data_IF_698378619672
#
_entry.id   IF_698378619672
#
_cell.length_a   1.000
_cell.length_b   1.000
_cell.length_c   1.000
_cell.angle_alpha   90.00
_cell.angle_beta   90.00
_cell.angle_gamma   90.00
#
_symmetry.space_group_name_H-M   'P 1'
#
loop_
_entity.id
_entity.type
_entity.pdbx_description
1 polymer ?
#
# COMPACT_ATOMS: atom_id res chain seq x y z
N UNK A 1 -3.92 -8.26 7.01
CA UNK A 1 -3.14 -8.40 5.49
C UNK A 1 -3.02 -7.67 4.44
N UNK A 2 -2.51 -6.85 3.54
CA UNK A 2 -2.48 -6.38 2.44
C UNK A 2 -1.63 -7.20 1.28
N UNK A 3 -1.78 -7.02 0.02
CA UNK A 3 -1.10 -7.82 -0.93
C UNK A 3 -1.96 -7.57 -2.84
N UNK A 4 -0.86 -8.75 -3.68
CA UNK A 4 -1.39 -8.61 -4.85
C UNK A 4 -2.74 -9.45 -4.82
N UNK A 5 -3.64 -9.34 -4.82
CA UNK A 5 -5.01 -10.39 -4.84
C UNK A 5 -5.43 -10.97 -6.27
N UNK A 6 -5.08 -9.76 -7.77
CA UNK A 6 -5.04 -10.60 -8.95
C UNK A 6 -4.60 -11.17 -9.38
N UNK A 7 -3.34 -12.43 -8.89
CA UNK A 7 -2.34 -12.61 -9.79
C UNK A 7 -2.36 -14.11 -9.65
N UNK A 8 -2.89 -14.65 -8.13
CA UNK A 8 -2.50 -15.79 -7.80
C UNK A 8 -3.84 -16.80 -7.12
N UNK A 9 -4.26 -18.23 -6.95
CA UNK A 9 -4.94 -18.90 -5.92
C UNK A 9 -4.49 -18.43 -4.52
N UNK A 10 -5.03 -16.87 -3.84
CA UNK A 10 -4.18 -16.96 -2.65
C UNK A 10 -4.40 -17.82 -1.44
N UNK A 11 -4.93 -19.06 -1.73
CA UNK A 11 -5.67 -20.53 -0.89
C UNK A 11 -4.22 -21.11 -1.28
N UNK A 12 -3.45 -21.32 -2.03
CA UNK A 12 -2.19 -22.14 -2.11
C UNK A 12 -0.78 -21.16 -1.82
N UNK A 13 -0.96 -19.93 -1.55
CA UNK A 13 0.00 -19.10 -1.00
C UNK A 13 0.23 -18.83 0.32
N UNK A 14 1.17 -19.74 1.28
CA UNK A 14 0.64 -19.75 2.86
C UNK A 14 0.87 -18.69 3.32
N UNK A 15 1.45 -17.56 2.81
CA UNK A 15 1.24 -16.01 3.23
C UNK A 15 0.17 -15.51 3.52
N UNK A 16 -0.99 -15.99 2.48
CA UNK A 16 -2.15 -15.06 2.69
C UNK A 16 -3.60 -16.23 3.63
N UNK A 17 -3.20 -17.44 3.20
CA UNK A 17 -3.91 -17.93 4.49
C UNK A 17 -3.83 -17.50 6.36
N UNK A 18 -2.29 -17.44 6.16
CA UNK A 18 -1.96 -16.86 7.80
C UNK A 18 -1.33 -18.05 8.37
N UNK A 19 -1.78 -19.27 7.89
CA UNK A 19 -1.10 -20.66 9.01
C UNK A 19 0.12 -20.20 9.19
N UNK A 20 0.96 -19.95 8.66
CA UNK A 20 2.69 -19.51 9.18
C UNK A 20 2.86 -18.77 10.37
N UNK A 21 2.39 -17.76 10.21
CA UNK A 21 2.33 -16.80 10.78
C UNK A 21 1.22 -17.00 12.64
N UNK A 22 0.36 -17.54 12.28
CA UNK A 22 -0.31 -18.21 13.62
C UNK A 22 0.10 -19.18 14.50
N UNK A 23 1.07 -20.20 13.20
CA UNK A 23 1.85 -21.50 13.91
C UNK A 23 2.64 -21.16 14.60
N UNK A 24 3.89 -20.20 13.80
CA UNK A 24 4.65 -19.37 14.14
C UNK A 24 4.45 -18.85 16.01
N UNK A 25 3.92 -17.77 15.74
CA UNK A 25 3.33 -17.10 16.78
C UNK A 25 2.82 -18.13 17.84
N UNK A 26 2.18 -19.19 17.95
CA UNK A 26 1.78 -20.36 18.89
C UNK A 26 2.68 -21.33 19.31
N UNK A 27 3.92 -21.27 18.33
CA UNK A 27 5.42 -22.39 19.07
C UNK A 27 6.19 -21.13 19.56
N UNK A 28 6.10 -19.96 19.33
CA UNK A 28 7.20 -18.85 19.94
C UNK A 28 6.26 -18.63 21.77
N UNK A 29 5.02 -18.39 21.80
CA UNK A 29 4.45 -18.63 22.76
C UNK A 29 4.73 -20.26 23.54
N UNK A 30 5.51 -20.76 23.77
CA UNK A 30 5.27 -22.48 24.36
C UNK A 30 4.03 -23.26 23.89
N UNK A 31 3.67 -22.90 23.19
CA UNK A 31 2.88 -23.94 21.52
C UNK A 31 1.28 -23.70 22.41
N UNK A 32 1.00 -22.23 23.04
CA UNK A 32 -0.35 -22.08 23.32
C UNK A 32 -1.40 -21.51 22.07
N UNK A 33 -2.80 -21.83 21.85
CA UNK A 33 -3.57 -21.54 21.25
C UNK A 33 -3.62 -20.04 21.06
N UNK A 34 -4.06 -19.53 20.06
CA UNK A 34 -4.61 -17.84 20.30
C UNK A 34 -3.46 -16.46 20.68
N UNK A 35 -2.13 -16.85 20.44
CA UNK A 35 -1.15 -16.08 20.39
C UNK A 35 -1.29 -14.79 20.12
N UNK A 36 -2.12 -14.55 18.76
CA UNK A 36 -2.67 -13.37 17.85
C UNK A 36 -3.80 -14.02 17.08
N UNK A 37 -4.59 -12.46 16.76
CA UNK A 37 -5.61 -12.92 15.29
C UNK A 37 -5.25 -12.41 14.07
N UNK A 38 -5.40 -13.04 13.32
CA UNK A 38 -4.96 -13.04 12.01
C UNK A 38 -6.33 -12.49 11.25
N UNK A 39 -6.11 -11.39 10.46
CA UNK A 39 -7.34 -10.57 9.54
C UNK A 39 -6.80 -10.23 8.46
N UNK A 40 -7.46 -10.89 7.45
CA UNK A 40 -7.25 -10.56 5.82
C UNK A 40 -8.80 -9.80 5.55
N UNK A 41 -8.50 -9.06 4.14
CA UNK A 41 -10.09 -8.15 3.83
C UNK A 41 -9.40 -8.22 2.33
N UNK A 42 -10.57 -7.62 1.64
CA UNK A 42 -10.25 -6.82 0.05
C UNK A 42 -10.63 -5.56 0.45
N UNK A 43 -9.55 -5.05 -0.95
CA UNK A 43 -9.88 -3.49 -1.38
C UNK A 43 -10.55 -3.76 -2.85
N UNK A 44 -11.01 -2.78 -3.66
CA UNK A 44 -10.91 -2.52 -4.27
C UNK A 44 -9.35 -2.52 -5.52
N UNK A 45 -9.47 -3.44 -7.02
CA UNK A 45 -8.36 -3.64 -7.68
C UNK A 45 -8.31 -2.93 -8.41
N UNK A 46 -7.58 -3.03 -9.43
CA UNK A 46 -7.41 -2.62 -10.90
C UNK A 46 -8.18 -1.26 -10.98
N UNK A 47 -8.77 -0.47 -12.31
CA UNK A 47 -9.23 0.51 -12.63
C UNK A 47 -10.34 0.69 -11.63
N UNK A 48 -10.99 -0.28 -10.78
CA UNK A 48 -12.05 0.19 -9.52
C UNK A 48 -11.52 1.10 -8.81
N UNK A 49 -10.26 0.59 -8.14
CA UNK A 49 -9.58 0.65 -7.20
C UNK A 49 -8.51 1.88 -7.29
N UNK A 50 -7.91 2.47 -8.30
CA UNK A 50 -6.89 3.28 -8.42
C UNK A 50 -6.63 4.07 -9.86
N UNK A 51 -8.10 4.18 -10.71
CA UNK A 51 -8.04 4.89 -11.93
C UNK A 51 -7.90 6.56 -11.64
N UNK A 52 -6.58 6.99 -12.48
CA UNK A 52 -6.68 8.31 -11.63
C UNK A 52 -6.27 9.10 -13.18
N UNK A 53 -6.41 10.38 -12.53
CA UNK A 53 -5.95 11.36 -13.99
C UNK A 53 -7.02 12.53 -13.16
N UNK A 54 -7.34 14.07 -14.33
CA UNK A 54 -8.20 14.79 -13.94
C UNK A 54 -9.29 15.03 -13.36
N UNK A 55 -9.83 14.12 -13.89
CA UNK A 55 -11.35 14.34 -13.58
C UNK A 55 -11.29 13.41 -12.59
N UNK A 56 -10.70 12.56 -11.85
CA UNK A 56 -10.80 11.37 -10.54
C UNK A 56 -10.31 12.61 -9.62
N UNK A 57 -9.58 13.02 -10.17
CA UNK A 57 -8.75 14.62 -8.67
C UNK A 57 -9.77 15.49 -8.62
N UNK A 58 -10.83 15.87 -9.73
CA UNK A 58 -12.18 17.18 -9.42
C UNK A 58 -13.63 16.52 -9.13
N UNK A 59 -13.33 14.82 -9.18
CA UNK A 59 -14.85 14.25 -8.85
C UNK A 59 -14.71 12.86 -8.03
N UNK A 60 -13.77 12.62 -7.83
CA UNK A 60 -13.12 11.05 -6.91
C UNK A 60 -12.26 11.40 -6.05
N UNK A 61 -11.65 9.88 -5.60
CA UNK A 61 -10.17 9.95 -5.24
C UNK A 61 -9.77 9.07 -6.17
N UNK A 62 -8.52 9.51 -6.64
CA UNK A 62 -7.68 7.90 -7.53
C UNK A 62 -7.04 7.05 -6.47
N UNK A 63 -7.01 7.00 -5.09
CA UNK A 63 -6.97 6.24 -4.36
C UNK A 63 -7.91 5.15 -3.66
N UNK A 64 -9.15 4.84 -4.40
CA UNK A 64 -10.27 4.67 -3.24
C UNK A 64 -9.64 2.58 -2.92
N UNK A 65 -8.72 2.29 -3.43
CA UNK A 65 -8.08 0.80 -2.77
C UNK A 65 -7.46 1.18 -1.52
N UNK A 66 -6.46 2.41 -1.32
CA UNK A 66 -6.07 2.72 0.03
C UNK A 66 -7.12 3.55 1.04
N UNK A 67 -8.36 3.71 0.78
CA UNK A 67 -9.41 4.51 1.22
C UNK A 67 -10.21 2.77 1.82
N UNK A 68 -10.41 1.84 1.20
CA UNK A 68 -10.93 0.53 1.40
C UNK A 68 -9.93 0.10 2.52
N UNK A 69 -9.00 0.08 2.33
CA UNK A 69 -7.98 -0.47 3.70
C UNK A 69 -8.08 0.11 4.88
N UNK A 70 -8.04 1.73 5.08
CA UNK A 70 -8.43 2.07 6.00
C UNK A 70 -9.33 2.01 6.40
N UNK A 71 -10.77 1.53 5.90
CA UNK A 71 -12.17 1.36 5.99
C UNK A 71 -11.40 0.16 6.89
N UNK A 72 -11.25 -0.85 6.29
CA UNK A 72 -10.91 -1.87 6.89
C UNK A 72 -10.22 -1.83 8.23
N UNK A 73 -8.87 -1.06 7.98
CA UNK A 73 -8.10 -1.21 9.25
C UNK A 73 -9.08 -0.43 10.64
N UNK A 74 -9.82 0.54 10.00
CA UNK A 74 -10.70 1.61 11.20
C UNK A 74 -11.69 0.48 11.89
N UNK A 75 -12.28 -0.31 11.09
CA UNK A 75 -13.56 -1.71 11.40
C UNK A 75 -12.75 -2.73 12.47
N UNK A 76 -11.51 -3.18 12.27
CA UNK A 76 -10.45 -3.97 12.84
C UNK A 76 -10.58 -3.12 14.14
N UNK A 77 -9.47 -2.07 14.28
CA UNK A 77 -9.47 -1.07 15.75
C UNK A 77 -10.16 -1.28 16.24
N UNK A 78 -11.72 -0.99 15.77
CA UNK A 78 -13.03 -0.44 16.69
C UNK A 78 -13.89 -1.93 17.31
N UNK A 79 -13.82 -3.08 16.45
CA UNK A 79 -14.46 -4.18 16.58
C UNK A 79 -13.58 -5.07 17.03
N UNK A 80 -11.98 -5.41 17.19
CA UNK A 80 -11.44 -6.57 17.36
C UNK A 80 -11.43 -7.08 18.85
N UNK A 81 -11.75 -5.91 20.18
CA UNK A 81 -11.70 -6.65 21.27
C UNK A 81 -13.36 -6.91 21.59
N UNK A 82 -14.50 -7.41 20.49
CA UNK A 82 -15.02 -8.36 20.69
C UNK A 82 -14.78 -9.55 20.67
N UNK A 83 -13.17 -10.08 19.87
CA UNK A 83 -13.14 -11.43 19.71
C UNK A 83 -12.07 -11.66 20.29
N UNK A 84 -11.68 -10.97 21.43
CA UNK A 84 -10.31 -10.79 22.52
C UNK A 84 -9.30 -10.57 22.07
N UNK A 85 -9.12 -9.55 21.13
CA UNK A 85 -7.83 -8.84 20.26
C UNK A 85 -8.02 -7.61 21.13
N UNK A 86 -6.55 -7.07 20.94
CA UNK A 86 -6.29 -6.06 21.63
C UNK A 86 -5.96 -4.71 21.06
N UNK A 87 -7.18 -3.65 20.89
CA UNK A 87 -7.35 -2.45 19.63
C UNK A 87 -5.92 -1.41 19.77
N UNK A 88 -5.22 -1.63 20.66
CA UNK A 88 -3.98 -0.94 21.01
C UNK A 88 -2.73 -1.68 20.23
N UNK A 89 -2.99 -2.88 20.14
CA UNK A 89 -1.72 -4.12 19.47
C UNK A 89 -2.08 -4.40 17.91
N UNK A 90 -2.65 -3.69 17.04
CA UNK A 90 -3.23 -3.70 16.07
C UNK A 90 -1.49 -3.11 15.10
N UNK A 91 -1.42 -4.78 14.19
CA UNK A 91 -0.20 -4.32 13.62
C UNK A 91 -0.71 -4.99 12.34
N UNK A 92 -0.06 -4.11 11.23
CA UNK A 92 -0.59 -3.97 9.61
C UNK A 92 0.95 -5.02 9.19
N UNK A 93 0.31 -5.89 8.08
CA UNK A 93 1.76 -7.22 7.08
C UNK A 93 1.33 -6.97 5.98
N UNK A 94 2.02 -6.83 4.76
CA UNK A 94 1.93 -6.64 3.31
C UNK A 94 2.89 -6.96 2.73
N UNK A 95 2.92 -7.58 1.53
CA UNK A 95 3.67 -8.02 0.49
C UNK A 95 3.37 -7.24 -0.94
N UNK A 96 4.70 -6.67 -1.35
CA UNK A 96 4.38 -6.55 -2.85
C UNK A 96 3.46 -5.30 -2.94
N UNK A 97 2.06 -5.18 -3.91
CA UNK A 97 1.52 -4.31 -3.70
C UNK A 97 0.78 -3.45 -2.28
N UNK A 98 0.78 -4.84 -1.51
CA UNK A 98 0.53 -4.48 0.21
C UNK A 98 1.45 -3.71 0.73
N UNK A 99 2.93 -3.81 0.33
CA UNK A 99 3.50 -3.14 1.43
C UNK A 99 3.69 -2.19 1.07
N UNK A 100 3.99 -1.66 -0.51
CA UNK A 100 3.68 -0.15 -0.87
C UNK A 100 2.32 0.61 -0.21
N UNK A 101 1.10 -0.17 -0.33
CA UNK A 101 -0.25 0.58 0.31
C UNK A 101 0.43 0.75 1.94
N UNK A 102 1.41 0.18 2.64
CA UNK A 102 1.54 0.11 3.90
C UNK A 102 2.27 1.64 3.50
N UNK A 103 3.31 1.75 3.28
CA UNK A 103 4.03 3.16 2.55
C UNK A 103 3.18 4.42 2.68
N UNK A 104 2.52 4.34 1.93
CA UNK A 104 1.50 5.06 1.66
C UNK A 104 0.36 5.72 2.93
N UNK A 105 0.09 4.25 3.82
CA UNK A 105 -0.73 4.71 5.22
C UNK A 105 0.46 5.48 5.98
N UNK A 106 1.63 4.83 6.32
CA UNK A 106 2.69 5.61 6.87
C UNK A 106 3.12 7.20 6.51
N UNK A 107 2.76 7.25 5.11
CA UNK A 107 3.31 8.42 4.81
C UNK A 107 1.86 10.09 4.61
N UNK A 108 1.04 9.00 4.63
CA UNK A 108 -0.30 10.10 4.67
C UNK A 108 -0.72 11.31 5.24
N UNK A 109 -1.27 12.41 5.57
CA UNK A 109 -0.83 13.61 6.12
C UNK A 109 -1.33 13.19 7.54
N UNK A 110 -0.89 14.08 8.71
CA UNK A 110 -1.40 14.08 10.32
C UNK A 110 -2.83 13.87 10.43
N UNK A 111 -3.48 14.75 9.78
CA UNK A 111 -4.87 15.03 10.01
C UNK A 111 -5.77 13.86 9.31
N UNK A 112 -5.37 13.03 8.63
CA UNK A 112 -5.85 11.87 8.13
C UNK A 112 -5.48 10.55 8.91
N UNK A 113 -4.25 10.46 9.47
CA UNK A 113 -3.35 9.57 10.03
C UNK A 113 -3.84 9.36 11.87
N UNK A 114 -4.68 8.80 11.44
CA UNK A 114 -5.17 8.24 13.41
C UNK A 114 -4.69 7.10 13.13
N UNK A 115 -3.77 6.68 14.28
CA UNK A 115 -2.71 5.52 14.59
C UNK A 115 -4.00 4.77 13.91
N UNK A 116 -4.22 3.52 13.19
CA UNK A 116 -5.06 2.46 13.03
C UNK A 116 -4.58 1.23 13.61
N UNK A 117 -3.07 1.22 13.02
CA UNK A 117 -1.61 0.20 13.91
C UNK A 117 -0.70 1.10 13.96
N UNK A 118 0.29 0.33 14.99
CA UNK A 118 1.03 0.87 15.81
C UNK A 118 2.89 -0.60 15.32
N UNK A 119 2.77 -0.99 14.38
CA UNK A 119 3.12 -2.08 14.12
C UNK A 119 3.34 -1.96 12.62
N UNK A 120 4.22 -2.29 11.67
CA UNK A 120 4.15 -2.36 10.25
C UNK A 120 5.37 -3.39 9.65
N UNK A 121 4.91 -4.44 8.89
CA UNK A 121 5.40 -5.87 8.17
C UNK A 121 5.62 -5.25 6.72
N UNK A 122 6.92 -5.06 5.81
CA UNK A 122 6.50 -4.25 4.89
C UNK A 122 7.89 -5.48 4.00
N UNK A 123 7.10 -6.37 3.13
CA UNK A 123 7.76 -7.62 2.44
C UNK A 123 7.88 -7.22 0.83
N UNK A 124 8.99 -6.83 0.13
CA UNK A 124 8.87 -7.06 -1.28
C UNK A 124 8.16 -5.73 -1.66
N UNK A 125 8.37 -4.69 -1.33
CA UNK A 125 7.37 -3.40 -1.55
C UNK A 125 7.36 -2.62 -3.03
N UNK A 126 6.29 -3.12 -4.05
CA UNK A 126 6.61 -2.79 -5.51
C UNK A 126 6.00 -1.41 -5.81
N UNK A 127 7.09 -0.42 -5.45
CA UNK A 127 6.71 0.82 -5.04
C UNK A 127 6.69 1.46 -7.16
N UNK A 128 5.42 2.54 -6.76
CA UNK A 128 4.86 2.99 -8.70
C UNK A 128 5.03 4.71 -8.30
N UNK A 129 5.70 5.18 -9.37
CA UNK A 129 5.46 6.32 -9.67
C UNK A 129 4.77 7.25 -10.11
N UNK A 130 3.39 7.05 -9.75
CA UNK A 130 1.99 7.67 -10.25
C UNK A 130 2.34 9.05 -9.93
N UNK A 131 2.60 10.02 -10.11
CA UNK A 131 2.94 11.40 -9.94
C UNK A 131 2.12 12.62 -10.89
N UNK A 132 2.23 12.27 -12.19
CA UNK A 132 1.80 12.63 -13.28
C UNK A 132 0.53 13.03 -13.33
N UNK A 133 -0.27 13.28 -13.33
CA UNK A 133 -1.64 13.26 -13.21
C UNK A 133 -2.55 13.66 -14.44
N UNK A 134 -1.86 14.79 -14.92
CA UNK A 134 -2.57 14.97 -16.17
C UNK A 134 -1.61 14.72 -17.26
N UNK A 135 -0.59 14.01 -17.38
CA UNK A 135 -0.19 13.00 -18.17
C UNK A 135 -0.11 11.67 -18.07
N UNK A 136 0.67 10.61 -18.50
CA UNK A 136 0.13 9.07 -18.75
C UNK A 136 -1.22 8.45 -17.56
N UNK A 137 -1.12 9.49 -16.07
CA UNK A 137 -2.73 8.95 -15.85
C UNK A 137 -3.97 9.30 -16.54
N UNK A 138 -3.88 10.43 -17.29
CA UNK A 138 -5.15 11.27 -17.55
C UNK A 138 -5.23 10.25 -19.18
N UNK A 139 -4.38 10.19 -19.71
CA UNK A 139 -4.25 9.35 -21.30
C UNK A 139 -4.69 7.65 -20.39
N UNK A 140 -4.33 6.85 -19.60
CA UNK A 140 -4.74 5.62 -18.99
C UNK A 140 -6.70 5.99 -18.49
N UNK A 141 -6.87 6.58 -17.81
CA UNK A 141 -8.59 6.84 -18.02
C UNK A 141 -9.11 7.34 -18.97
N UNK A 142 -8.50 7.91 -19.91
CA UNK A 142 -8.69 8.09 -21.68
C UNK A 142 -9.24 6.86 -22.08
N UNK A 143 -8.02 5.93 -21.97
CA UNK A 143 -7.82 5.35 -22.52
C UNK A 143 -9.01 3.97 -22.53
N UNK A 144 -9.23 3.89 -20.83
CA UNK A 144 -10.38 2.97 -20.36
C UNK A 144 -11.39 3.59 -20.62
N UNK A 145 -11.71 4.74 -20.78
CA UNK A 145 -13.08 5.29 -20.96
C UNK A 145 -13.25 4.85 -22.38
N UNK A 146 -12.65 5.15 -23.41
CA UNK A 146 -12.93 4.43 -24.76
C UNK A 146 -12.97 2.92 -24.51
N UNK A 147 -12.25 2.25 -24.30
CA UNK A 147 -12.14 0.96 -24.63
C UNK A 147 -13.74 0.43 -23.80
N UNK A 148 -14.05 1.07 -22.36
CA UNK A 148 -15.70 0.76 -22.32
C UNK A 148 -16.86 1.40 -22.94
N UNK A 149 -16.35 2.23 -23.89
CA UNK A 149 -18.02 2.65 -24.65
C UNK A 149 -17.32 1.95 -26.33
N UNK A 150 -16.54 1.49 -26.41
CA UNK A 150 -16.20 0.46 -27.31
C UNK A 150 -17.10 -1.43 -27.22
N UNK A 151 -16.67 -1.96 -26.00
CA UNK A 151 -17.44 -2.94 -25.44
C UNK A 151 -18.54 -2.83 -25.55
N UNK A 152 -19.36 -1.24 -24.65
CA UNK A 152 -20.67 -1.29 -24.11
C UNK A 152 -21.42 -1.11 -25.33
N UNK A 153 -20.76 -0.50 -26.46
CA UNK A 153 -21.17 -0.07 -27.67
C UNK A 153 -21.87 1.12 -27.13
N UNK A 154 -20.88 2.28 -26.68
CA UNK A 154 -21.90 3.51 -25.96
C UNK A 154 -21.62 4.50 -26.83
N UNK A 155 -21.97 5.52 -27.84
CA UNK A 155 -22.32 6.64 -28.14
C UNK A 155 -21.08 7.92 -27.77
N UNK A 156 -20.94 7.51 -26.76
CA UNK A 156 -19.41 8.79 -26.40
C UNK A 156 -18.79 7.88 -25.37
N UNK A 157 -17.21 8.21 -25.06
CA UNK A 157 -16.40 7.86 -23.66
C UNK A 157 -16.18 8.33 -23.10
N UNK A 158 -17.46 8.45 -21.72
CA UNK A 158 -17.91 9.11 -20.69
C UNK A 158 -18.09 7.94 -19.49
N UNK A 159 -18.18 9.15 -18.25
CA UNK A 159 -18.15 8.99 -17.32
C UNK A 159 -19.89 8.49 -16.85
N UNK A 160 -20.89 8.52 -17.88
CA UNK A 160 -22.33 8.51 -18.14
C UNK A 160 -22.16 6.99 -18.54
N UNK A 161 -21.63 6.72 -20.12
CA UNK A 161 -21.56 4.96 -20.19
C UNK A 161 -20.28 4.35 -19.35
N UNK A 162 -19.14 4.80 -18.82
CA UNK A 162 -18.90 3.96 -17.96
C UNK A 162 -20.19 3.34 -16.43
N UNK A 163 -20.76 4.41 -15.98
CA UNK A 163 -21.80 4.08 -14.87
C UNK A 163 -23.17 3.23 -15.38
N UNK A 164 -23.31 3.21 -16.58
CA UNK A 164 -24.26 2.86 -16.68
C UNK A 164 -24.19 0.96 -17.37
N UNK A 165 -22.86 0.99 -18.03
CA UNK A 165 -22.44 -0.77 -18.49
C UNK A 165 -22.24 -1.37 -17.71
N UNK A 166 -22.91 -2.70 -18.26
CA UNK A 166 -23.13 -3.51 -17.26
C UNK A 166 -21.48 -4.60 -16.62
N UNK A 167 -21.50 -4.60 -15.60
CA UNK A 167 -20.72 -5.19 -15.35
C UNK A 167 -19.55 -5.98 -15.72
N UNK A 168 -20.44 -7.08 -16.04
CA UNK A 168 -19.50 -8.25 -17.13
C UNK A 168 -18.52 -7.33 -17.81
N UNK A 169 -18.64 -6.17 -18.50
CA UNK A 169 -17.99 -6.01 -19.22
C UNK A 169 -16.36 -5.27 -18.84
N UNK A 170 -16.72 -4.73 -17.63
CA UNK A 170 -15.51 -4.04 -16.99
C UNK A 170 -14.64 -4.59 -16.55
N UNK A 171 -14.46 -6.10 -16.00
CA UNK A 171 -13.32 -6.95 -15.90
C UNK A 171 -12.49 -7.12 -17.30
N UNK A 172 -13.26 -7.01 -18.50
CA UNK A 172 -12.32 -7.40 -19.85
C UNK A 172 -11.81 -6.12 -19.70
N UNK A 173 -12.22 -5.24 -19.65
CA UNK A 173 -11.71 -3.41 -19.92
C UNK A 173 -10.68 -3.60 -18.99
N UNK A 174 -10.64 -4.00 -18.36
CA UNK A 174 -9.64 -3.98 -17.05
C UNK A 174 -8.33 -4.58 -17.70
N UNK A 175 -8.85 -5.53 -17.45
CA UNK A 175 -7.32 -6.50 -18.54
C UNK A 175 -6.53 -5.73 -19.38
N UNK A 176 -7.33 -5.17 -20.53
CA UNK A 176 -6.78 -4.74 -21.24
C UNK A 176 -5.92 -3.58 -21.46
N UNK A 177 -5.79 -2.96 -19.87
CA UNK A 177 -4.96 -1.81 -19.75
C UNK A 177 -3.14 -2.70 -19.08
N UNK A 178 -3.54 -3.35 -18.29
CA UNK A 178 -2.34 -4.55 -18.55
C UNK A 178 -1.76 -4.78 -19.24
N UNK A 179 -2.18 -5.58 -20.36
CA UNK A 179 -1.53 -5.63 -21.67
C UNK A 179 -0.99 -5.18 -22.20
N UNK A 180 -0.38 -3.89 -21.88
CA UNK A 180 0.23 -3.00 -22.92
C UNK A 180 1.36 -2.50 -21.90
N UNK A 181 1.25 -3.35 -20.70
CA UNK A 181 2.72 -2.65 -19.84
C UNK A 181 3.75 -3.58 -20.84
N UNK A 182 4.93 -2.47 -20.96
CA UNK A 182 6.40 -2.90 -20.69
C UNK A 182 6.78 -3.85 -19.74
N UNK A 183 7.39 -4.70 -19.74
CA UNK A 183 8.25 -5.49 -18.72
C UNK A 183 9.62 -5.23 -17.80
N UNK A 184 8.88 -3.74 -17.28
CA UNK A 184 10.18 -2.54 -16.73
C UNK A 184 9.58 -2.66 -15.15
N UNK A 185 8.94 -3.88 -14.49
CA UNK A 185 8.16 -3.61 -13.01
C UNK A 185 7.41 -2.64 -12.69
N UNK A 186 6.97 -1.62 -13.53
CA UNK A 186 5.80 -0.73 -13.27
C UNK A 186 4.67 -1.07 -13.29
N UNK A 187 3.56 -0.82 -12.78
CA UNK A 187 1.98 -0.55 -13.21
C UNK A 187 1.18 0.62 -13.45
N UNK A 188 0.07 0.32 -14.65
CA UNK A 188 0.05 1.16 -15.03
C UNK A 188 -1.37 1.54 -14.09
N UNK A 189 -1.61 0.93 -12.94
CA UNK A 189 -2.35 1.37 -11.81
C UNK A 189 -1.87 1.46 -10.65
N UNK A 190 -2.37 2.27 -9.48
CA UNK A 190 -1.46 1.93 -8.59
C UNK A 190 -2.03 3.20 -7.65
N UNK A 191 -1.79 3.68 -6.45
CA UNK A 191 -1.51 4.61 -5.23
C UNK A 191 -0.66 5.55 -6.13
N UNK A 192 -1.97 6.88 -6.77
CA UNK A 192 -1.89 8.07 -7.43
C UNK A 192 -1.27 9.22 -6.37
N UNK A 193 -0.49 10.40 -6.20
CA UNK A 193 -0.25 11.28 -5.74
C UNK A 193 -1.50 12.13 -6.53
N UNK A 194 -2.14 12.38 -4.91
CA UNK A 194 -3.32 13.37 -5.51
C UNK A 194 -3.73 14.66 -4.82
N UNK A 195 -2.23 15.05 -3.92
CA UNK A 195 -2.34 16.10 -3.24
C UNK A 195 -2.77 16.11 -1.48
N UNK A 196 -3.99 15.76 -1.71
CA UNK A 196 -4.67 15.53 -0.22
C UNK A 196 -4.33 13.93 0.86
N UNK A 197 -4.69 13.01 0.23
CA UNK A 197 -4.22 11.70 0.87
C UNK A 197 -2.95 11.01 0.51
N UNK A 198 -2.79 11.44 -0.32
CA UNK A 198 -1.26 11.22 -0.98
C UNK A 198 -1.03 12.60 -1.61
N UNK A 199 0.26 13.36 -0.48
CA UNK A 199 0.56 14.79 -1.10
C UNK A 199 1.01 14.46 -1.94
N UNK A 200 2.63 13.32 -1.84
CA UNK A 200 3.45 13.41 -2.80
C UNK A 200 4.19 12.03 -2.85
N UNK A 201 4.78 11.59 -3.50
CA UNK A 201 5.37 10.18 -3.42
C UNK A 201 6.40 9.95 -1.98
N UNK A 202 5.56 8.67 -2.30
CA UNK A 202 6.17 8.57 -0.19
C UNK A 202 7.62 8.22 -0.30
N UNK A 203 8.26 8.35 -1.25
CA UNK A 203 9.79 8.42 -1.31
C UNK A 203 10.25 9.81 -0.78
N UNK A 204 9.74 10.62 -1.56
CA UNK A 204 9.60 12.47 -0.99
C UNK A 204 9.10 12.61 0.82
N UNK A 205 7.91 11.87 0.81
CA UNK A 205 7.68 12.06 2.09
C UNK A 205 9.08 11.47 3.06
N UNK A 206 9.26 10.23 2.77
CA UNK A 206 10.58 9.24 4.11
C UNK A 206 11.59 10.43 3.89
N UNK A 207 12.42 11.17 2.54
CA UNK A 207 13.41 11.59 2.72
C UNK A 207 13.30 13.19 3.95
N UNK A 208 12.35 13.71 3.55
CA UNK A 208 11.97 15.39 4.33
C UNK A 208 11.44 14.67 6.18
N UNK A 209 11.44 13.44 6.25
CA UNK A 209 11.11 13.10 7.61
C UNK A 209 9.98 12.69 8.09
N UNK A 210 8.44 12.88 6.83
CA UNK A 210 7.25 13.44 7.10
C UNK A 210 6.73 11.70 7.00
N UNK A 211 6.16 10.96 8.68
CA UNK A 211 5.88 9.61 8.54
C UNK A 211 5.19 9.31 9.80
N UNK A 212 4.63 7.88 9.37
CA UNK A 212 3.99 7.67 11.02
C UNK A 212 5.37 7.17 11.96
N UNK A 213 5.54 7.14 13.16
CA UNK A 213 6.72 6.61 13.52
C UNK A 213 5.91 5.09 14.65
N UNK A 214 6.41 4.47 14.10
CA UNK A 214 6.17 2.80 14.23
C UNK A 214 7.01 1.96 14.56
N UNK A 215 6.62 0.72 14.58
CA UNK A 215 7.94 0.06 14.75
C UNK A 215 7.52 -1.00 13.09
N UNK A 216 9.32 -0.79 12.79
CA UNK A 216 9.14 -1.57 11.02
C UNK A 216 10.20 -2.04 10.77
N UNK A 217 9.40 -2.96 10.15
CA UNK A 217 9.98 -4.60 9.85
C UNK A 217 9.95 -4.96 8.04
N UNK A 218 11.14 -4.32 7.34
CA UNK A 218 11.06 -3.98 6.14
C UNK A 218 12.11 -5.57 5.40
N UNK A 219 11.09 -6.30 3.90
CA UNK A 219 12.21 -7.16 3.34
C UNK A 219 11.98 -7.53 2.11
N UNK A 220 12.36 -7.68 1.35
CA UNK A 220 12.47 -8.40 0.13
C UNK A 220 13.49 -10.08 0.04
N UNK A 221 12.65 -10.44 -1.62
CA UNK A 221 13.67 -11.99 -1.55
C UNK A 221 13.96 -11.86 -3.44
N UNK A 222 14.86 -12.70 -3.14
CA UNK A 222 15.57 -13.03 -4.77
C UNK A 222 15.62 -14.49 -4.84
N UNK A 223 14.52 -14.55 -6.26
CA UNK A 223 15.02 -15.96 -6.62
C UNK A 223 15.88 -16.29 -7.31
N UNK A 224 17.07 -17.15 -7.39
CA UNK A 224 18.19 -17.28 -7.93
C UNK A 224 18.00 -17.76 -9.62
N UNK A 225 16.55 -17.78 -10.29
CA UNK A 225 17.01 -17.67 -11.56
C UNK A 225 15.71 -17.41 -12.31
N UNK A 226 15.29 -16.12 -11.86
CA UNK A 226 14.04 -15.34 -13.29
C UNK A 226 14.79 -13.95 -13.36
N UNK A 227 14.76 -13.76 -14.69
CA UNK A 227 15.36 -12.67 -14.99
C UNK A 227 13.92 -11.79 -15.10
N UNK A 228 13.51 -11.16 -13.95
CA UNK A 228 12.17 -10.30 -13.78
C UNK A 228 12.69 -9.11 -12.79
N UNK A 229 12.97 -7.95 -13.02
CA UNK A 229 13.31 -6.93 -12.99
C UNK A 229 13.96 -6.67 -11.33
N UNK A 230 15.13 -6.53 -10.96
CA UNK A 230 15.70 -6.09 -9.98
C UNK A 230 15.10 -5.35 -8.89
N UNK A 231 15.41 -6.07 -7.32
CA UNK A 231 15.12 -5.66 -6.18
C UNK A 231 15.76 -6.57 -5.04
N UNK A 232 17.22 -5.40 -4.42
CA UNK A 232 17.57 -5.58 -3.90
C UNK A 232 17.05 -6.51 -2.05
N UNK A 233 17.94 -7.01 -1.62
CA UNK A 233 17.88 -8.08 -0.20
C UNK A 233 18.24 -6.65 1.03
N UNK A 234 17.42 -6.37 1.56
CA UNK A 234 17.72 -5.24 2.63
C UNK A 234 16.55 -5.67 3.57
N UNK A 235 16.80 -6.34 4.92
CA UNK A 235 16.06 -6.35 6.22
C UNK A 235 16.42 -5.22 7.01
N UNK A 236 15.54 -3.91 7.02
CA UNK A 236 15.65 -3.30 7.97
C UNK A 236 14.64 -3.04 9.42
N UNK A 237 14.86 -3.16 10.19
CA UNK A 237 14.21 -3.09 11.08
C UNK A 237 14.73 -2.14 12.36
N UNK A 238 13.77 -1.05 12.10
CA UNK A 238 14.02 0.32 12.62
C UNK A 238 13.52 0.46 14.44
N UNK A 239 14.21 1.09 15.00
CA UNK A 239 14.12 1.58 16.70
C UNK A 239 14.83 2.52 16.64
N UNK A 240 13.90 3.60 17.09
CA UNK A 240 14.63 4.83 17.62
C UNK A 240 15.10 4.62 19.43
N UNK A 241 15.96 4.88 19.38
CA UNK A 241 16.80 5.24 21.10
C UNK A 241 16.49 6.86 21.07
N UNK A 242 15.48 7.04 22.23
CA UNK A 242 14.98 8.15 22.22
C UNK A 242 16.27 9.18 23.53
N UNK A 243 17.49 9.65 22.59
CA UNK A 243 18.11 10.45 23.54
C UNK A 243 17.58 11.83 24.14
N UNK A 244 17.13 11.64 25.07
CA UNK A 244 17.20 13.00 25.95
C UNK A 244 18.63 13.28 25.84
N UNK A 245 18.79 14.54 25.28
CA UNK A 245 20.39 15.74 25.25
C UNK A 245 20.03 16.26 26.61
N UNK A 246 20.29 15.45 27.65
CA UNK A 246 20.86 16.65 29.02
C UNK A 246 21.91 17.51 28.67
N UNK A 247 21.63 18.75 28.59
CA UNK A 247 22.44 19.62 28.12
C UNK A 247 23.12 19.95 29.76
N UNK A 248 24.33 19.28 29.46
CA UNK A 248 25.55 19.66 30.65
C UNK A 248 26.83 19.07 30.00
N UNK A 249 27.72 19.59 29.79
CA UNK A 249 28.84 20.88 30.01
C UNK A 249 29.37 21.56 29.10
N UNK A 250 29.33 22.75 28.61
CA UNK A 250 30.32 23.16 27.95
C UNK A 250 31.44 23.87 28.98
N UNK A 251 32.84 23.78 28.46
CA UNK A 251 33.89 24.38 29.26
C UNK A 251 34.75 22.79 29.14
N UNK A 252 34.97 22.42 27.87
CA UNK A 252 36.89 22.34 27.97
C UNK A 252 37.19 21.64 26.47
N UNK A 253 38.10 22.21 25.79
CA UNK A 253 39.15 21.89 25.03
C UNK A 253 39.73 23.04 24.14
N UNK A 254 40.55 23.66 24.88
CA UNK A 254 41.49 24.24 24.02
C UNK A 254 42.22 23.42 23.10
N UNK A 255 42.13 24.30 21.95
CA UNK A 255 43.00 23.86 20.63
C UNK A 255 43.16 25.25 20.41
N UNK A 256 45.24 25.17 20.20
CA UNK A 256 45.50 26.25 19.99
C UNK A 256 46.17 26.01 17.99
N UNK A 257 46.20 27.09 17.57
CA UNK A 257 46.37 27.19 16.31
C UNK A 257 47.89 27.24 16.19
N UNK A 258 48.39 26.09 15.12
CA UNK A 258 49.43 26.13 14.13
C UNK A 258 48.89 25.54 12.95
#
# INVERSE_FOLDING_TARGET
MFGSKDQYDLSKVPFYSGDGIINTASRNNGGKRQSIIYVTGNYRLGAFGWLAGDYMEKNGDPNAGLIDQRAMMQFIRDQIGKIGGNPKQVSVWGESAGASSIMHHLTMPKNIRDPLFNRAILMSPAYQWLWDRKGDMNDTFTQFLKNVATQAKCATADMACLQSTNSSVLPQVNRLIFQKQACDGAMPLGPAVNGSTIPTLAANSYTKGQGMYCWLAMHSVYPDKLEQCVISRTVFVMRRKQYRVRSKVKDDIGMSAV
#
